data_IF_686922875585
#
_entry.id   IF_686922875585
#
_cell.length_a   1.000
_cell.length_b   1.000
_cell.length_c   1.000
_cell.angle_alpha   90.00
_cell.angle_beta   90.00
_cell.angle_gamma   90.00
#
_symmetry.space_group_name_H-M   'P 1'
#
loop_
_entity.id
_entity.type
_entity.pdbx_description
1 polymer ?
#
# COMPACT_ATOMS: atom_id res chain seq x y z
N UNK A 1 -12.10 16.74 6.65
CA UNK A 1 -12.14 15.15 6.35
C UNK A 1 -10.89 14.49 5.34
N UNK A 2 -11.02 14.85 4.31
CA UNK A 2 -10.08 14.27 3.20
C UNK A 2 -8.32 13.80 3.34
N UNK A 3 -7.85 14.65 4.43
CA UNK A 3 -6.60 14.47 4.89
C UNK A 3 -6.04 13.19 5.64
N UNK A 4 -7.27 12.62 6.05
CA UNK A 4 -6.81 10.90 7.17
C UNK A 4 -7.71 9.95 6.65
N UNK A 5 -8.05 10.26 5.50
CA UNK A 5 -9.02 9.06 4.41
C UNK A 5 -8.58 7.89 4.41
N UNK A 6 -6.86 8.12 4.54
CA UNK A 6 -6.40 6.55 4.18
C UNK A 6 -5.89 5.94 5.59
N UNK A 7 -5.86 6.95 6.83
CA UNK A 7 -5.92 6.37 7.76
C UNK A 7 -7.38 5.57 8.31
N UNK A 8 -8.34 6.19 8.15
CA UNK A 8 -9.44 5.33 8.13
C UNK A 8 -10.11 4.26 7.24
N UNK A 9 -9.20 4.36 5.64
CA UNK A 9 -8.90 2.96 5.11
C UNK A 9 -8.07 2.12 5.78
N UNK A 10 -7.38 1.95 6.23
CA UNK A 10 -6.50 1.25 6.79
C UNK A 10 -7.10 0.45 8.08
N UNK A 11 -7.65 1.80 8.73
CA UNK A 11 -8.81 0.75 10.11
C UNK A 11 -9.68 -0.16 9.46
N UNK A 12 -10.83 0.47 8.57
CA UNK A 12 -11.32 -0.42 8.28
C UNK A 12 -10.90 -1.56 7.24
N UNK A 13 -10.25 -2.10 7.04
CA UNK A 13 -9.44 -2.91 5.81
C UNK A 13 -8.46 -3.91 6.87
N UNK A 14 -7.89 -3.43 8.07
CA UNK A 14 -7.32 -4.36 8.86
C UNK A 14 -7.21 -3.20 9.99
N UNK A 15 -8.11 -3.12 10.78
CA UNK A 15 -8.45 -2.98 12.14
C UNK A 15 -6.84 -3.16 13.57
N UNK A 16 -6.78 -4.45 13.17
CA UNK A 16 -5.60 -5.06 14.23
C UNK A 16 -3.85 -4.17 13.60
N UNK A 17 -3.89 -4.40 12.46
CA UNK A 17 -2.82 -3.39 11.75
C UNK A 17 -2.54 -2.00 12.58
N UNK A 18 -3.96 -1.23 12.33
CA UNK A 18 -4.47 0.19 12.32
C UNK A 18 -4.00 0.54 14.20
N UNK A 19 -4.94 -0.19 14.59
CA UNK A 19 -4.25 -0.46 16.30
C UNK A 19 -2.87 -0.36 17.07
N UNK A 20 -2.32 -1.35 16.29
CA UNK A 20 -0.82 -2.01 16.48
C UNK A 20 -0.13 -0.41 16.26
N UNK A 21 -0.07 0.01 15.22
CA UNK A 21 0.28 1.02 14.73
C UNK A 21 -0.10 2.45 15.18
N UNK A 22 -1.00 2.56 15.63
CA UNK A 22 -1.53 3.95 17.19
C UNK A 22 -1.06 3.69 18.14
N UNK A 23 -0.79 2.32 18.30
CA UNK A 23 -0.05 1.84 19.86
C UNK A 23 1.53 1.93 19.59
N UNK A 24 2.03 1.87 18.36
CA UNK A 24 3.84 2.15 18.13
C UNK A 24 4.18 3.92 17.96
N UNK A 25 3.41 4.45 17.82
CA UNK A 25 3.44 5.83 17.08
C UNK A 25 3.34 6.60 18.87
N UNK A 26 2.41 5.87 19.52
CA UNK A 26 1.65 6.73 20.69
C UNK A 26 3.39 6.41 21.82
N UNK A 27 3.72 5.24 21.16
CA UNK A 27 4.43 4.70 22.71
C UNK A 27 5.98 5.51 21.91
N UNK A 28 5.98 5.49 21.39
CA UNK A 28 7.36 6.34 20.81
C UNK A 28 7.28 7.79 20.70
N UNK A 29 6.02 8.37 21.26
CA UNK A 29 6.01 10.09 21.51
C UNK A 29 5.20 10.83 20.18
N UNK A 30 5.56 9.66 18.74
CA UNK A 30 5.42 10.48 17.52
C UNK A 30 4.05 11.47 17.38
N UNK A 31 4.37 12.23 16.64
CA UNK A 31 3.30 13.23 16.54
C UNK A 31 2.42 12.58 15.48
N UNK A 32 1.38 13.62 15.21
CA UNK A 32 -0.04 12.88 13.88
C UNK A 32 0.60 12.96 12.51
N UNK A 33 1.19 13.52 12.63
CA UNK A 33 1.67 13.73 11.34
C UNK A 33 2.79 12.67 10.67
N UNK A 34 3.59 12.11 11.16
CA UNK A 34 4.69 11.12 11.00
C UNK A 34 3.48 9.87 11.15
N UNK A 35 2.47 9.59 12.21
CA UNK A 35 1.69 8.04 12.27
C UNK A 35 0.73 8.08 11.08
N UNK A 36 0.50 9.48 10.40
CA UNK A 36 -0.37 9.98 9.40
C UNK A 36 0.20 9.18 7.93
N UNK A 37 1.94 9.36 8.02
CA UNK A 37 2.66 9.40 6.99
C UNK A 37 2.89 7.83 7.47
N UNK A 38 2.83 6.78 8.09
CA UNK A 38 2.84 5.59 7.99
C UNK A 38 1.70 4.74 7.83
N UNK A 39 0.45 5.72 8.03
CA UNK A 39 -0.87 4.77 7.35
C UNK A 39 -0.58 4.10 5.90
N UNK A 40 -0.07 4.79 5.05
CA UNK A 40 0.16 4.83 3.55
C UNK A 40 1.01 3.18 3.37
N UNK A 41 2.35 2.77 4.09
CA UNK A 41 2.84 1.39 3.99
C UNK A 41 2.03 0.07 4.07
N UNK A 42 1.14 -0.33 5.25
CA UNK A 42 0.45 -1.57 5.02
C UNK A 42 -0.74 -1.27 3.83
N UNK A 43 -1.31 -0.28 3.58
CA UNK A 43 -2.42 -0.25 2.55
C UNK A 43 -1.69 -0.37 0.94
N UNK A 44 -0.32 -0.28 1.00
CA UNK A 44 0.33 -0.26 -0.17
C UNK A 44 0.48 -1.93 -0.11
N UNK A 45 0.94 -2.33 0.93
CA UNK A 45 0.85 -3.90 0.98
C UNK A 45 0.06 -4.60 0.99
N UNK A 46 -1.59 -4.07 1.34
CA UNK A 46 -2.48 -4.74 1.09
C UNK A 46 -2.96 -4.34 -0.75
N UNK A 47 -2.82 -3.58 -0.85
CA UNK A 47 -2.78 -3.46 -2.72
C UNK A 47 -2.07 -4.53 -3.20
N UNK A 48 -0.90 -4.36 -2.98
CA UNK A 48 -0.05 -5.31 -3.62
C UNK A 48 -0.51 -7.10 -3.64
N UNK A 49 -1.18 -7.59 -2.58
CA UNK A 49 -1.61 -8.85 -2.44
C UNK A 49 -3.04 -9.21 -2.96
N UNK A 50 -3.39 -7.90 -3.68
CA UNK A 50 -5.07 -8.26 -4.04
C UNK A 50 -4.55 -7.25 -5.78
N UNK A 51 -3.31 -7.97 -6.27
CA UNK A 51 -3.38 -6.97 -7.68
C UNK A 51 -3.12 -5.57 -7.66
N UNK A 52 -2.58 -5.04 -6.74
CA UNK A 52 -2.75 -3.61 -7.32
C UNK A 52 -3.50 -2.47 -7.42
N UNK A 53 -5.04 -2.85 -7.17
CA UNK A 53 -6.03 -2.38 -7.58
C UNK A 53 -6.89 -1.86 -6.19
N UNK A 54 -6.31 -0.75 -5.92
CA UNK A 54 -6.72 0.17 -4.53
C UNK A 54 -8.03 0.72 -4.60
N UNK A 55 -8.49 1.14 -6.37
CA UNK A 55 -9.77 1.71 -6.09
C UNK A 55 -10.75 0.21 -6.05
N UNK A 56 -10.90 -0.76 -6.75
CA UNK A 56 -11.40 -1.97 -6.56
C UNK A 56 -11.31 -2.62 -4.75
N UNK A 57 -10.46 -2.23 -4.06
CA UNK A 57 -9.82 -2.34 -2.82
C UNK A 57 -11.49 -1.60 -2.21
N UNK A 58 -11.22 -0.33 -2.28
CA UNK A 58 -12.15 0.63 -1.89
C UNK A 58 -13.58 0.40 -2.27
N UNK A 59 -13.83 0.07 -3.09
CA UNK A 59 -15.26 0.14 -3.80
C UNK A 59 -15.61 -1.34 -3.46
N UNK A 60 -15.14 -2.22 -2.76
CA UNK A 60 -15.53 -3.56 -2.27
C UNK A 60 -16.01 -3.44 -1.23
N UNK A 61 -15.00 -2.30 -0.43
CA UNK A 61 -15.87 -2.11 1.51
C UNK A 61 -16.62 -1.71 1.54
N UNK A 62 -17.78 -1.78 2.18
CA UNK A 62 -19.27 -1.03 2.49
C UNK A 62 -18.78 0.82 2.99
N UNK A 63 -18.10 0.60 4.10
CA UNK A 63 -17.83 1.87 4.37
C UNK A 63 -16.71 2.92 3.81
N UNK A 64 -16.07 2.16 2.91
CA UNK A 64 -14.91 2.66 2.03
C UNK A 64 -15.62 3.56 0.65
N UNK A 65 -16.17 2.69 -0.08
CA UNK A 65 -17.05 2.67 -1.33
C UNK A 65 -17.52 3.88 -1.49
N UNK A 66 -17.80 5.12 0.06
CA UNK A 66 -18.23 6.21 -0.49
C UNK A 66 -17.55 7.47 -0.70
N UNK A 67 -15.89 6.99 -0.26
CA UNK A 67 -15.03 8.01 -0.12
C UNK A 67 -13.87 7.58 -1.61
N UNK A 68 -13.49 8.96 -1.91
CA UNK A 68 -12.59 9.08 -3.32
C UNK A 68 -11.11 8.56 -2.62
N UNK A 69 -10.51 7.68 -3.33
CA UNK A 69 -8.98 7.06 -3.00
C UNK A 69 -8.08 8.23 -3.08
N UNK A 70 -7.69 8.52 -2.03
CA UNK A 70 -6.71 9.77 -1.69
C UNK A 70 -5.80 9.87 -3.36
N UNK A 71 -5.51 10.30 -3.89
CA UNK A 71 -3.98 10.73 -5.04
C UNK A 71 -3.12 10.07 -4.70
N UNK A 72 -2.36 10.15 -3.48
CA UNK A 72 -1.30 10.21 -3.01
C UNK A 72 -1.08 8.49 -2.68
N UNK A 73 -2.08 8.52 -2.29
CA UNK A 73 -2.19 6.72 -2.01
C UNK A 73 -2.19 5.88 -3.50
N UNK A 74 -2.63 6.16 -4.59
CA UNK A 74 -2.82 6.40 -5.64
C UNK A 74 -1.50 6.09 -6.19
N UNK A 75 -0.66 6.81 -6.14
CA UNK A 75 0.61 6.76 -6.62
C UNK A 75 1.74 6.28 -6.30
N UNK A 76 1.77 6.15 -4.93
CA UNK A 76 2.51 5.41 -4.13
C UNK A 76 2.12 3.73 -4.72
N UNK A 77 0.76 2.98 -4.86
CA UNK A 77 0.77 2.29 -5.42
C UNK A 77 1.54 1.83 -6.67
N UNK A 78 0.86 2.76 -7.17
CA UNK A 78 1.64 2.80 -9.08
C UNK A 78 3.32 2.66 -8.47
N UNK A 79 3.80 3.40 -7.89
CA UNK A 79 5.25 3.80 -7.81
C UNK A 79 5.92 2.04 -7.51
N UNK A 80 5.51 1.39 -6.58
CA UNK A 80 5.80 0.48 -6.20
C UNK A 80 5.37 -0.98 -6.71
N UNK A 81 4.00 -0.95 -7.27
CA UNK A 81 3.91 -2.09 -8.68
C UNK A 81 5.17 -1.75 -9.57
N UNK A 82 5.22 -0.65 -9.92
CA UNK A 82 6.36 -0.68 -10.96
C UNK A 82 7.71 -1.17 -10.85
N UNK A 83 7.78 -0.46 -9.58
CA UNK A 83 9.20 -1.14 -8.98
C UNK A 83 9.52 -2.78 -9.03
N UNK A 84 8.46 -3.36 -8.15
CA UNK A 84 8.15 -5.13 -8.29
C UNK A 84 8.40 -5.48 -9.41
N UNK A 85 7.59 -4.94 -10.68
CA UNK A 85 7.63 -5.43 -12.11
C UNK A 85 8.75 -5.09 -12.76
N UNK A 86 9.58 -3.64 -12.72
CA UNK A 86 11.37 -3.57 -12.93
C UNK A 86 11.92 -5.07 -12.39
N UNK A 87 12.15 -4.88 -10.88
CA UNK A 87 12.63 -6.02 -10.57
C UNK A 87 12.77 -7.49 -10.93
N UNK A 88 11.18 -7.64 -10.88
CA UNK A 88 11.35 -9.17 -11.48
C UNK A 88 11.86 -9.04 -12.90
N UNK A 89 11.81 -8.21 -13.45
CA UNK A 89 12.50 -7.99 -15.77
C UNK A 89 13.95 -8.33 -15.08
N UNK A 90 14.13 -7.77 -14.10
CA UNK A 90 15.95 -8.01 -14.05
C UNK A 90 16.31 -9.26 -13.44
N UNK A 91 15.93 -10.01 -13.21
CA UNK A 91 15.80 -11.42 -12.65
C UNK A 91 15.90 -12.55 -13.50
N UNK A 92 15.70 -11.85 -14.94
CA UNK A 92 15.24 -12.44 -16.09
C UNK A 92 16.65 -13.14 -17.27
N UNK A 93 17.46 -12.28 -16.65
CA UNK A 93 18.50 -12.24 -17.85
C UNK A 93 20.16 -12.53 -17.85
N UNK A 94 19.73 -14.08 -17.23
CA UNK A 94 21.30 -14.63 -17.21
C UNK A 94 20.91 -16.21 -16.91
N UNK A 95 21.01 -17.02 -17.87
CA UNK A 95 20.80 -18.46 -18.30
C UNK A 95 20.97 -19.76 -19.42
N UNK A 96 21.80 -19.31 -19.93
CA UNK A 96 21.99 -20.85 -20.23
C UNK A 96 21.43 -20.85 -21.89
N UNK A 97 22.32 -21.21 -23.04
CA UNK A 97 22.95 -22.51 -24.02
C UNK A 97 22.25 -21.93 -25.39
N UNK A 98 23.43 -21.61 -26.08
CA UNK A 98 23.66 -22.24 -27.64
C UNK A 98 24.88 -22.07 -27.95
N UNK A 99 25.58 -23.35 -27.84
CA UNK A 99 26.58 -23.68 -28.26
C UNK A 99 25.73 -25.40 -29.18
N UNK A 100 25.82 -25.79 -30.19
CA UNK A 100 26.64 -26.25 -31.24
C UNK A 100 26.90 -26.22 -32.69
N UNK A 101 27.94 -25.75 -33.05
CA UNK A 101 28.24 -26.64 -34.74
C UNK A 101 29.53 -25.91 -35.22
#
# INVERSE_FOLDING_TARGET
MRHYVHCYALHCLDEEASNALRKAFKERGENVGAWRQACYKPLVAIAARQGWDIDAIFNTHPRLAIWYVPTKLRQLCHAERNATTASSSASGGGGDHQLPF
#
